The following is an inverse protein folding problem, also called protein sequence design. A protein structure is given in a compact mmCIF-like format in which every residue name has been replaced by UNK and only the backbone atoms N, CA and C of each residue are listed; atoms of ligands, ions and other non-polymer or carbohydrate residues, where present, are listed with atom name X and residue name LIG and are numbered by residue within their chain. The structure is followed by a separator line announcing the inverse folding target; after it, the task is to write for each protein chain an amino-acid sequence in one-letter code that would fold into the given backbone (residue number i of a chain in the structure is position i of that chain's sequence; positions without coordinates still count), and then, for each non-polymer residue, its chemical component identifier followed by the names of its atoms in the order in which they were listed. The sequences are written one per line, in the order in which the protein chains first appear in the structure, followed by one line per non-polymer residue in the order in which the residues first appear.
data_IF_038463652586
#
_entry.id   IF_038463652586
#
_cell.length_a   1.000
_cell.length_b   1.000
_cell.length_c   1.000
_cell.angle_alpha   90.00
_cell.angle_beta   90.00
_cell.angle_gamma   90.00
#
_symmetry.space_group_name_H-M   'P 1'
#
loop_
_entity.id
_entity.type
_entity.pdbx_description
1 polymer ?
#
# COMPACT_ATOMS: atom_id res chain seq x y z
N UNK A 1 -1.21 13.19 -1.15
CA UNK A 1 -1.48 13.74 0.86
C UNK A 1 -0.51 12.36 1.20
N UNK A 2 0.81 13.34 1.37
CA UNK A 2 2.04 12.50 2.28
C UNK A 2 1.78 11.78 3.82
N UNK A 3 2.48 11.45 4.14
CA UNK A 3 2.58 10.43 5.82
C UNK A 3 2.28 11.82 6.56
N UNK A 4 1.38 11.32 6.87
CA UNK A 4 1.15 12.84 8.74
C UNK A 4 2.31 12.49 9.60
N UNK A 5 2.28 13.44 10.45
CA UNK A 5 3.16 13.23 11.40
C UNK A 5 2.91 11.99 12.51
N UNK A 6 1.27 12.35 12.86
CA UNK A 6 0.68 11.04 13.68
C UNK A 6 1.63 9.73 12.94
N UNK A 7 0.69 9.57 11.67
CA UNK A 7 1.45 8.24 11.07
C UNK A 7 2.82 7.67 11.13
N UNK A 8 3.80 8.75 11.07
CA UNK A 8 5.03 8.70 10.56
C UNK A 8 5.20 8.26 12.45
N UNK A 9 4.90 8.98 13.16
CA UNK A 9 5.33 8.14 14.83
C UNK A 9 4.61 7.07 15.02
N UNK A 10 3.47 6.76 14.35
CA UNK A 10 2.96 5.43 14.59
C UNK A 10 3.92 4.64 14.15
N UNK A 11 4.26 4.43 12.87
CA UNK A 11 5.35 3.53 11.91
C UNK A 11 6.25 3.40 12.48
N UNK A 12 7.01 4.62 13.21
CA UNK A 12 8.09 4.32 14.11
C UNK A 12 8.02 3.50 15.03
N UNK A 13 7.24 3.86 15.91
CA UNK A 13 6.77 2.90 17.02
C UNK A 13 6.91 1.26 16.78
N UNK A 14 6.07 1.05 15.78
CA UNK A 14 5.68 -0.72 15.27
C UNK A 14 7.59 -0.89 14.65
N UNK A 15 8.18 -0.29 13.56
CA UNK A 15 9.46 -0.73 13.55
C UNK A 15 9.98 -1.11 14.64
N UNK A 16 10.47 0.14 15.38
CA UNK A 16 11.48 0.10 16.64
C UNK A 16 11.32 -1.02 17.90
N UNK A 17 9.94 -1.06 17.46
CA UNK A 17 8.87 -2.27 18.00
C UNK A 17 9.21 -3.96 17.97
N UNK A 18 9.81 -3.77 16.45
CA UNK A 18 10.49 -5.26 16.07
C UNK A 18 9.06 -5.82 14.48
N UNK A 19 8.27 -4.46 14.73
CA UNK A 19 7.35 -4.51 13.17
C UNK A 19 8.10 -4.48 12.21
N UNK A 20 7.09 -5.55 11.11
CA UNK A 20 8.08 -5.04 9.55
C UNK A 20 7.22 -4.41 8.51
N UNK A 21 7.76 -3.67 8.23
CA UNK A 21 6.96 -2.41 7.43
C UNK A 21 7.46 -2.79 5.46
N UNK A 22 6.13 -2.76 4.88
CA UNK A 22 6.67 -2.69 3.73
C UNK A 22 5.59 -1.24 3.14
N UNK A 23 6.17 -0.35 2.30
CA UNK A 23 5.65 1.02 2.21
C UNK A 23 6.00 1.34 1.08
N UNK A 24 5.02 0.91 0.00
CA UNK A 24 5.03 1.37 -1.59
C UNK A 24 3.94 2.82 -2.14
N UNK A 25 4.60 3.08 -2.75
CA UNK A 25 3.67 4.53 -3.24
C UNK A 25 4.48 5.27 -4.64
N UNK A 26 3.75 5.90 -5.38
CA UNK A 26 4.43 7.37 -5.87
C UNK A 26 4.36 8.92 -5.29
N UNK A 27 5.77 9.04 -5.34
CA UNK A 27 5.89 10.06 -4.42
C UNK A 27 6.03 9.95 -3.04
N UNK A 28 6.09 9.16 -2.67
CA UNK A 28 5.90 8.91 -1.18
C UNK A 28 7.09 9.31 -0.39
N UNK A 29 8.24 9.08 -0.85
CA UNK A 29 9.90 9.46 -0.80
C UNK A 29 10.03 11.25 -1.07
N UNK A 30 9.65 11.39 -1.99
CA UNK A 30 10.11 13.13 -2.62
C UNK A 30 9.17 13.87 -1.67
N UNK A 31 7.71 13.74 -1.03
CA UNK A 31 6.97 14.30 -0.32
C UNK A 31 7.55 14.23 1.07
N UNK A 32 8.32 13.08 1.35
CA UNK A 32 8.98 13.32 2.63
C UNK A 32 10.13 13.95 2.41
N UNK A 33 10.97 14.25 1.62
CA UNK A 33 12.40 14.58 1.15
C UNK A 33 11.80 16.28 1.29
N UNK A 34 10.56 16.70 0.65
CA UNK A 34 10.13 18.20 0.36
C UNK A 34 9.80 18.63 1.32
N UNK A 35 9.78 17.53 2.59
CA UNK A 35 8.89 18.26 3.79
C UNK A 35 9.76 19.13 4.95
N UNK A 36 9.71 18.82 6.35
CA UNK A 36 10.09 19.00 7.50
C UNK A 36 11.51 18.40 7.68
N UNK A 37 11.98 18.85 8.53
CA UNK A 37 13.02 17.93 9.37
C UNK A 37 12.87 17.00 9.58
N UNK A 38 11.59 16.40 10.34
CA UNK A 38 10.82 15.34 11.23
C UNK A 38 10.80 14.64 10.08
N UNK A 39 10.09 15.01 8.93
CA UNK A 39 10.07 13.81 7.93
C UNK A 39 11.05 13.33 7.34
N UNK A 40 12.41 14.33 7.37
CA UNK A 40 13.65 14.03 6.59
C UNK A 40 14.35 12.87 7.77
N UNK A 41 14.10 12.93 8.64
CA UNK A 41 14.58 12.11 9.96
C UNK A 41 13.72 10.53 9.96
N UNK A 42 12.23 11.03 9.53
CA UNK A 42 12.07 9.46 9.60
C UNK A 42 12.30 8.66 8.21
N UNK A 43 12.90 9.76 6.86
CA UNK A 43 13.53 8.89 5.64
C UNK A 43 14.65 8.67 6.54
N UNK A 44 15.94 8.85 7.00
CA UNK A 44 16.78 8.26 7.55
C UNK A 44 16.98 7.29 8.28
N UNK A 45 15.65 7.43 9.26
CA UNK A 45 16.29 7.01 10.53
C UNK A 45 15.35 4.87 10.52
N UNK A 46 14.13 5.28 9.67
CA UNK A 46 13.32 4.39 9.34
C UNK A 46 13.42 3.82 8.01
N UNK A 47 13.05 4.58 6.97
CA UNK A 47 12.95 3.97 5.75
C UNK A 47 14.07 3.71 5.38
N UNK A 48 15.34 4.31 5.45
CA UNK A 48 16.67 4.50 4.91
C UNK A 48 16.69 4.54 3.89
N UNK A 49 15.98 5.32 3.39
CA UNK A 49 16.07 5.31 1.45
C UNK A 49 15.97 7.28 1.65
N UNK A 50 16.67 7.69 0.53
CA UNK A 50 16.77 9.12 -0.04
C UNK A 50 16.10 9.18 -1.67
N UNK A 51 15.47 10.56 -2.25
CA UNK A 51 15.37 10.52 -3.02
C UNK A 51 16.90 10.69 -4.21
N UNK A 52 16.64 10.37 -5.09
CA UNK A 52 18.01 10.68 -6.24
C UNK A 52 17.55 10.88 -7.67
N UNK A 53 18.70 11.68 -7.89
CA UNK A 53 18.18 11.86 -9.72
C UNK A 53 18.41 10.83 -10.60
N UNK A 54 16.99 11.21 -11.59
CA UNK A 54 16.93 10.71 -12.69
C UNK A 54 15.38 10.52 -13.13
N UNK A 55 15.77 10.13 -14.79
CA UNK A 55 14.27 9.74 -15.15
C UNK A 55 13.64 8.52 -15.51
N UNK A 56 13.13 7.84 -14.17
CA UNK A 56 12.74 6.50 -14.35
C UNK A 56 11.98 5.78 -15.63
N UNK A 57 12.29 4.46 -16.17
CA UNK A 57 11.84 4.15 -17.07
C UNK A 57 10.12 3.49 -15.96
N UNK A 58 9.20 3.12 -17.08
CA UNK A 58 8.09 2.11 -16.24
C UNK A 58 8.04 0.84 -16.39
N UNK A 59 9.29 0.28 -16.04
CA UNK A 59 9.72 -1.42 -16.09
C UNK A 59 10.69 -0.92 -14.64
N UNK A 60 10.53 -2.08 -13.89
CA UNK A 60 11.60 -2.34 -12.66
C UNK A 60 11.92 -4.02 -12.61
N UNK A 61 13.08 -4.47 -11.81
CA UNK A 61 13.77 -5.55 -11.97
C UNK A 61 14.61 -5.93 -11.01
N UNK A 62 14.82 -6.91 -10.16
CA UNK A 62 15.97 -7.13 -9.15
C UNK A 62 17.35 -6.78 -9.59
N UNK A 63 17.48 -6.17 -8.01
CA UNK A 63 18.99 -5.46 -8.11
C UNK A 63 19.80 -6.64 -7.86
N UNK A 64 21.34 -6.57 -8.32
CA UNK A 64 21.62 -8.19 -8.42
C UNK A 64 22.76 -8.13 -6.89
N UNK A 65 22.35 -9.24 -6.30
CA UNK A 65 23.02 -9.42 -4.85
C UNK A 65 21.79 -9.29 -4.00
N UNK A 66 20.85 -8.48 -4.47
CA UNK A 66 19.36 -8.26 -3.43
C UNK A 66 18.77 -9.29 -2.95
N UNK A 67 17.73 -9.00 -2.24
CA UNK A 67 16.46 -9.91 -2.05
C UNK A 67 15.86 -10.17 -2.81
N UNK A 68 15.71 -9.13 -4.13
CA UNK A 68 15.24 -9.50 -4.74
C UNK A 68 16.02 -9.65 -6.71
N UNK A 69 16.69 -10.28 -6.39
CA UNK A 69 17.89 -10.51 -7.15
C UNK A 69 17.34 -11.21 -8.60
N UNK A 70 16.27 -12.46 -8.48
CA UNK A 70 15.69 -12.92 -9.15
C UNK A 70 14.62 -12.64 -9.86
N UNK A 71 13.81 -11.28 -9.16
CA UNK A 71 12.34 -10.51 -9.69
C UNK A 71 12.62 -10.42 -11.46
N UNK A 72 12.01 -11.35 -12.33
CA UNK A 72 11.96 -10.84 -13.80
C UNK A 72 11.92 -9.23 -13.66
N UNK A 73 12.36 -8.49 -14.81
CA UNK A 73 11.83 -7.23 -15.28
C UNK A 73 10.54 -7.00 -15.85
N UNK A 74 9.77 -6.40 -15.45
CA UNK A 74 8.16 -6.23 -15.41
C UNK A 74 7.84 -5.13 -15.29
N UNK A 75 7.00 -4.81 -15.82
CA UNK A 75 6.31 -3.30 -16.49
C UNK A 75 5.76 -2.87 -15.03
N UNK A 76 5.65 -2.01 -14.96
CA UNK A 76 4.29 -0.32 -14.62
C UNK A 76 3.73 -0.40 -15.46
N UNK A 77 2.42 -0.91 -14.54
CA UNK A 77 1.05 -0.69 -14.96
C UNK A 77 0.67 0.82 -15.56
N UNK A 78 0.48 1.12 -16.92
CA UNK A 78 0.27 2.76 -17.30
C UNK A 78 -1.37 2.52 -17.89
N UNK A 79 -2.15 1.63 -17.17
CA UNK A 79 -3.83 1.30 -17.60
C UNK A 79 -4.13 0.58 -18.44
N UNK A 80 -2.75 0.55 -19.22
CA UNK A 80 -3.21 -0.94 -20.56
C UNK A 80 -3.09 -2.71 -20.14
N UNK A 81 -2.49 -2.42 -19.02
CA UNK A 81 -1.72 -3.74 -18.02
C UNK A 81 -2.96 -4.88 -17.19
N UNK A 82 -4.11 -4.47 -17.03
CA UNK A 82 -4.79 -5.11 -16.26
C UNK A 82 -4.28 -4.56 -14.70
N UNK A 83 -3.50 -4.10 -14.49
CA UNK A 83 -3.10 -3.68 -12.74
C UNK A 83 -3.02 -1.65 -12.63
N UNK A 84 -2.91 -1.48 -11.32
CA UNK A 84 -2.83 -0.28 -10.76
C UNK A 84 -1.96 0.76 -11.90
N UNK A 85 -2.98 1.56 -12.37
CA UNK A 85 -1.99 2.71 -13.51
C UNK A 85 -0.90 3.53 -12.51
N UNK A 86 0.24 3.08 -12.79
CA UNK A 86 1.63 4.31 -12.01
C UNK A 86 1.89 5.88 -12.79
N UNK A 87 1.49 6.52 -12.25
CA UNK A 87 1.74 8.06 -12.43
C UNK A 87 3.15 8.18 -12.25
N UNK A 88 3.76 9.01 -10.90
CA UNK A 88 5.21 9.89 -10.92
C UNK A 88 5.89 8.84 -9.88
N UNK A 89 6.99 7.94 -10.28
CA UNK A 89 7.46 7.33 -9.49
C UNK A 89 8.41 8.06 -8.05
N UNK A 90 9.43 7.50 -7.50
CA UNK A 90 10.67 8.27 -7.09
C UNK A 90 11.28 7.12 -7.37
N UNK A 91 12.78 7.91 -7.53
CA UNK A 91 13.84 7.18 -7.69
C UNK A 91 14.53 7.02 -6.38
N UNK A 92 15.00 6.38 -5.64
CA UNK A 92 15.37 6.15 -4.67
C UNK A 92 17.10 5.49 -4.51
N UNK A 93 17.48 6.14 -3.63
CA UNK A 93 18.99 5.91 -2.93
C UNK A 93 19.43 5.44 -1.46
N UNK A 94 19.59 4.01 -1.18
CA UNK A 94 19.42 3.82 0.16
C UNK A 94 20.87 4.57 0.70
N UNK A 95 20.38 4.62 2.27
CA UNK A 95 20.85 5.39 3.78
C UNK A 95 21.03 4.65 4.33
N UNK A 96 22.18 5.06 5.25
CA UNK A 96 22.15 4.58 7.03
C UNK A 96 22.12 2.73 6.96
N UNK A 97 23.24 2.06 5.96
CA UNK A 97 22.42 0.42 6.02
C UNK A 97 21.26 -0.46 5.43
N UNK A 98 20.68 1.19 4.66
CA UNK A 98 19.69 0.29 3.23
C UNK A 98 20.70 -0.24 2.36
N UNK A 99 19.80 -1.01 1.68
CA UNK A 99 20.55 -1.74 0.76
C UNK A 99 19.52 -2.11 -0.78
N UNK A 100 19.81 -1.40 -2.09
CA UNK A 100 18.99 -1.39 -3.24
C UNK A 100 18.54 -2.80 -3.20
N UNK A 101 17.44 -3.20 -3.58
CA UNK A 101 16.86 -4.58 -3.91
C UNK A 101 15.98 -4.32 -5.05
N UNK A 102 15.79 -3.40 -5.53
CA UNK A 102 15.25 -3.10 -7.01
C UNK A 102 15.63 -2.14 -7.98
N UNK A 103 15.85 -1.65 -9.21
CA UNK A 103 15.99 -1.02 -9.92
C UNK A 103 15.36 -0.90 -11.14
N UNK A 104 14.71 0.72 -11.75
CA UNK A 104 14.36 0.74 -13.20
C UNK A 104 15.66 -0.28 -14.07
N UNK A 105 14.22 -1.19 -14.94
CA UNK A 105 15.30 -1.87 -15.78
C UNK A 105 16.39 -0.94 -16.53
N UNK A 106 17.57 -2.27 -16.90
CA UNK A 106 18.24 -1.06 -18.33
C UNK A 106 19.38 -0.13 -17.69
N UNK A 107 18.90 0.85 -15.92
CA UNK A 107 19.46 1.70 -15.72
C UNK A 107 19.91 1.31 -13.91
N UNK A 108 20.89 2.19 -13.56
CA UNK A 108 20.87 2.34 -12.29
C UNK A 108 20.05 2.56 -11.15
N UNK A 109 19.06 2.94 -11.68
CA UNK A 109 18.50 3.72 -10.82
C UNK A 109 17.39 3.27 -10.00
N UNK A 110 17.84 3.34 -8.48
CA UNK A 110 16.56 2.43 -7.29
C UNK A 110 15.50 2.75 -7.68
N UNK A 111 14.66 1.18 -7.66
CA UNK A 111 13.65 1.15 -7.17
C UNK A 111 12.19 1.19 -6.18
N UNK A 112 13.40 0.48 -5.32
CA UNK A 112 13.30 -0.10 -3.72
C UNK A 112 14.18 -0.28 -3.47
N UNK A 113 14.62 -0.29 -1.99
CA UNK A 113 15.74 -0.54 -0.31
C UNK A 113 14.47 -0.81 0.66
N UNK A 114 15.65 -1.75 0.83
CA UNK A 114 15.79 -3.03 1.99
C UNK A 114 16.81 -2.50 3.46
N UNK A 115 15.99 -1.82 4.14
CA UNK A 115 16.32 -1.93 5.43
C UNK A 115 16.28 -3.30 6.45
N UNK A 116 17.10 -3.45 6.82
CA UNK A 116 17.58 -4.37 7.97
C UNK A 116 17.63 -4.16 9.04
N UNK A 117 16.72 -4.02 10.13
CA UNK A 117 16.72 -2.80 11.44
C UNK A 117 18.08 -4.49 12.14
N UNK A 118 18.87 -2.95 12.98
CA UNK A 118 19.76 -3.79 14.25
C UNK A 118 18.59 -4.60 15.13
N UNK A 119 18.23 -5.51 15.23
CA UNK A 119 17.92 -5.91 16.59
C UNK A 119 17.72 -5.11 17.88
N UNK A 120 16.33 -4.87 18.13
CA UNK A 120 15.34 -5.11 17.96
C UNK A 120 14.66 -4.76 16.76
N UNK A 121 14.96 -3.93 15.95
CA UNK A 121 14.30 -3.49 14.87
C UNK A 121 14.05 -4.16 14.01
N UNK A 122 12.68 -3.47 13.43
CA UNK A 122 12.13 -4.45 12.10
C UNK A 122 12.57 -4.35 10.52
N UNK A 123 12.12 -4.97 10.02
CA UNK A 123 12.79 -4.73 8.51
C UNK A 123 11.79 -3.78 7.94
N UNK A 124 12.37 -2.98 7.40
CA UNK A 124 11.32 -1.93 6.13
C UNK A 124 11.91 -2.48 4.86
N UNK A 125 11.03 -2.66 4.07
CA UNK A 125 11.20 -2.80 2.54
C UNK A 125 10.47 -1.22 1.75
N UNK A 126 10.80 0.00 1.18
CA UNK A 126 10.22 0.62 0.92
C UNK A 126 10.31 0.81 -0.49
N UNK A 127 9.18 0.70 -1.47
CA UNK A 127 8.85 0.59 -2.91
C UNK A 127 8.82 2.03 -3.35
N UNK A 128 9.84 2.90 -4.55
CA UNK A 128 9.20 4.48 -5.11
C UNK A 128 7.72 4.40 -6.11
N UNK A 129 6.67 3.07 -6.28
CA UNK A 129 6.20 2.91 -6.89
C UNK A 129 5.11 2.24 -6.23
N UNK A 130 3.67 2.15 -6.93
CA UNK A 130 2.50 1.45 -5.93
C UNK A 130 2.87 -0.13 -6.43
N UNK A 131 3.02 -1.00 -5.21
CA UNK A 131 2.99 -2.33 -5.60
C UNK A 131 2.09 -2.90 -6.68
N UNK A 132 0.59 -2.47 -6.18
CA UNK A 132 -0.54 -3.11 -6.87
C UNK A 132 0.06 -2.76 -8.74
N UNK A 133 1.05 -1.24 -9.20
CA UNK A 133 1.03 -1.11 -9.70
C UNK A 133 2.23 -2.04 -10.77
N UNK A 134 2.80 -3.01 -10.24
CA UNK A 134 3.76 -4.22 -10.99
C UNK A 134 2.94 -5.03 -11.54
N UNK A 135 3.04 -4.85 -13.20
CA UNK A 135 1.83 -5.90 -13.78
C UNK A 135 1.80 -7.10 -13.29
N UNK A 136 2.92 -7.78 -13.38
CA UNK A 136 2.69 -9.22 -12.91
C UNK A 136 2.56 -9.97 -12.14
N UNK A 137 1.32 -10.35 -11.74
CA UNK A 137 0.48 -11.36 -10.42
C UNK A 137 1.70 -11.95 -9.98
N UNK A 138 2.70 -12.76 -10.74
CA UNK A 138 3.68 -13.60 -10.37
C UNK A 138 4.83 -13.07 -9.55
N UNK A 139 5.12 -11.40 -10.06
CA UNK A 139 6.38 -11.28 -9.52
C UNK A 139 5.87 -10.58 -8.02
N UNK A 140 4.05 -9.45 -8.40
CA UNK A 140 3.66 -9.35 -7.02
C UNK A 140 3.91 -10.17 -6.03
N UNK A 141 3.64 -11.86 -6.03
CA UNK A 141 3.42 -12.27 -5.17
C UNK A 141 5.23 -13.12 -4.74
N UNK A 142 5.95 -12.76 -5.99
CA UNK A 142 7.15 -13.01 -5.78
C UNK A 142 8.13 -11.83 -4.80
N UNK A 143 7.90 -11.16 -4.68
CA UNK A 143 7.82 -9.84 -4.01
C UNK A 143 7.47 -9.89 -2.21
N UNK A 144 6.23 -9.90 -2.31
CA UNK A 144 5.59 -10.06 -1.24
C UNK A 144 6.03 -11.78 -0.35
N UNK A 145 6.92 -12.26 -1.15
CA UNK A 145 6.92 -13.80 -0.75
C UNK A 145 8.64 -13.79 -0.19
N UNK A 146 9.13 -13.11 -0.73
CA UNK A 146 10.39 -12.83 0.00
C UNK A 146 10.59 -12.23 1.11
N UNK A 147 10.04 -10.92 1.19
CA UNK A 147 9.90 -9.95 1.91
C UNK A 147 9.39 -10.41 3.46
N UNK A 148 8.50 -11.31 3.22
CA UNK A 148 7.71 -12.48 4.78
C UNK A 148 8.79 -13.50 4.69
N UNK A 149 9.42 -13.81 4.15
CA UNK A 149 11.06 -15.21 4.40
C UNK A 149 11.65 -14.43 4.80
N UNK A 150 12.29 -13.18 4.52
CA UNK A 150 13.27 -11.96 4.83
C UNK A 150 12.98 -11.83 6.46
N UNK A 151 11.73 -11.40 6.53
CA UNK A 151 11.45 -10.54 8.08
C UNK A 151 11.29 -11.59 9.08
N UNK A 152 11.07 -13.35 8.50
CA UNK A 152 11.36 -14.25 8.85
C UNK A 152 9.55 -14.55 9.41
N UNK A 153 8.63 -13.64 9.09
CA UNK A 153 7.02 -14.10 9.27
C UNK A 153 6.82 -15.37 8.92
N UNK A 154 7.55 -15.95 7.76
CA UNK A 154 6.87 -17.96 7.20
C UNK A 154 8.51 -17.63 6.97
N UNK A 155 8.31 -19.46 6.87
CA UNK A 155 9.65 -20.01 6.82
C UNK A 155 10.53 -20.00 5.11
N UNK A 156 9.06 -20.11 4.75
CA UNK A 156 9.33 -20.37 3.05
C UNK A 156 8.26 -19.79 2.51
N UNK A 157 8.79 -18.88 1.04
CA UNK A 157 6.99 -17.94 0.42
C UNK A 157 6.92 -19.04 0.03
N UNK A 158 5.23 -18.31 -0.59
CA UNK A 158 3.72 -19.44 -1.37
C UNK A 158 5.03 -19.98 -2.84
N UNK A 159 4.20 -20.77 -3.33
CA UNK A 159 3.91 -20.63 -4.54
C UNK A 159 3.73 -19.96 -5.44
N UNK A 160 4.71 -20.02 -6.11
CA UNK A 160 4.18 -18.31 -7.26
C UNK A 160 2.86 -19.19 -7.69
N UNK A 161 1.77 -18.15 -8.40
CA UNK A 161 1.17 -18.35 -9.32
C UNK A 161 1.36 -18.48 -10.44
N UNK A 162 0.85 -19.33 -11.70
CA UNK A 162 1.34 -19.26 -13.03
C UNK A 162 1.57 -17.92 -13.37
N UNK A 163 2.65 -17.66 -14.71
CA UNK A 163 2.71 -16.88 -15.51
C UNK A 163 1.80 -16.07 -15.78
N UNK A 164 1.67 -14.64 -15.78
CA UNK A 164 0.84 -13.97 -15.76
C UNK A 164 0.68 -14.05 -17.87
N UNK A 165 -0.14 -14.74 -18.09
CA UNK A 165 -0.68 -14.77 -19.25
C UNK A 165 -1.41 -13.66 -19.69
N UNK A 166 -0.68 -12.44 -20.61
CA UNK A 166 -1.33 -11.74 -21.21
C UNK A 166 -2.28 -11.89 -22.40
N UNK A 167 -3.08 -11.94 -22.47
CA UNK A 167 -3.81 -12.82 -23.83
C UNK A 167 -2.86 -11.70 -24.44
N UNK A 168 -2.88 -11.91 -25.70
CA UNK A 168 -2.72 -11.11 -26.71
C UNK A 168 -3.67 -10.32 -26.92
N UNK A 169 -3.54 -8.85 -26.98
CA UNK A 169 -4.35 -7.92 -27.32
C UNK A 169 -4.64 -8.18 -28.93
N UNK A 170 -5.40 -8.90 -29.41
CA UNK A 170 -5.73 -9.31 -30.64
C UNK A 170 -6.09 -7.91 -31.24
N UNK A 171 -5.92 -6.90 -31.76
CA UNK A 171 -6.62 -5.52 -32.40
C UNK A 171 -7.83 -5.71 -32.62
N UNK A 172 -8.45 -6.36 -31.78
CA UNK A 172 -10.16 -6.12 -31.98
C UNK A 172 -10.87 -4.59 -32.18
N UNK A 173 -11.06 -3.94 -33.33
CA UNK A 173 -11.85 -2.87 -33.14
C UNK A 173 -12.13 -1.87 -32.11
N UNK A 174 -12.67 -1.12 -31.47
CA UNK A 174 -13.60 -0.90 -30.43
C UNK A 174 -15.36 -0.92 -30.66
N UNK A 175 -15.43 -1.18 -31.31
CA UNK A 175 -16.78 -1.96 -31.89
C UNK A 175 -17.76 -2.79 -31.25
N UNK A 176 -17.16 -3.81 -30.12
CA UNK A 176 -17.93 -4.78 -29.78
C UNK A 176 -17.64 -4.26 -27.80
N UNK A 177 -18.35 -3.60 -27.38
CA UNK A 177 -18.88 -3.49 -26.00
C UNK A 177 -19.58 -4.57 -26.00
N UNK A 178 -19.49 -5.66 -25.64
CA UNK A 178 -20.27 -6.97 -25.82
C UNK A 178 -19.87 -7.04 -24.48
N UNK A 179 -20.78 -6.99 -23.16
CA UNK A 179 -20.16 -7.53 -21.82
C UNK A 179 -19.61 -9.06 -21.84
N UNK A 180 -18.86 -9.56 -21.51
CA UNK A 180 -19.41 -10.90 -20.64
C UNK A 180 -19.87 -11.37 -20.01
N UNK A 181 -20.91 -12.09 -21.17
CA UNK A 181 -22.30 -12.82 -20.22
C UNK A 181 -21.22 -13.78 -19.65
N UNK A 182 -21.52 -13.99 -18.26
CA UNK A 182 -21.27 -15.05 -17.49
C UNK A 182 -22.10 -16.20 -17.76
N UNK A 183 -21.48 -17.14 -18.13
CA UNK A 183 -22.15 -18.29 -18.91
C UNK A 183 -22.73 -18.50 -17.09
N UNK A 184 -24.26 -18.15 -17.07
CA UNK A 184 -25.15 -18.63 -15.72
C UNK A 184 -25.26 -20.15 -15.75
N UNK A 185 -25.00 -20.65 -14.29
CA UNK A 185 -25.01 -22.15 -14.30
C UNK A 185 -25.89 -22.51 -14.00
N UNK A 186 -27.38 -21.92 -14.22
CA UNK A 186 -28.54 -22.42 -14.29
C UNK A 186 -29.65 -22.95 -15.85
N UNK A 187 -29.74 -23.76 -15.23
CA UNK A 187 -30.67 -24.31 -16.71
C UNK A 187 -31.68 -23.80 -17.13
N UNK A 188 -32.07 -23.16 -18.72
CA UNK A 188 -33.11 -22.07 -19.02
C UNK A 188 -34.29 -22.33 -18.27
N UNK A 189 -34.77 -21.35 -17.97
CA UNK A 189 -36.63 -21.65 -17.30
C UNK A 189 -37.06 -21.30 -18.82
N UNK A 190 -38.10 -21.72 -19.09
CA UNK A 190 -38.71 -21.31 -20.39
C UNK A 190 -39.44 -20.05 -19.49
N UNK A 191 -39.32 -18.89 -20.52
CA UNK A 191 -40.10 -17.31 -19.78
C UNK A 191 -41.31 -17.69 -19.96
N UNK A 192 -42.22 -17.87 -19.28
CA UNK A 192 -43.95 -17.45 -19.06
C UNK A 192 -44.42 -16.29 -19.85
N UNK A 193 -45.32 -16.26 -20.56
CA UNK A 193 -45.82 -14.64 -21.38
C UNK A 193 -45.04 -13.30 -20.90
N UNK A 194 -44.50 -12.91 -21.16
CA UNK A 194 -44.20 -11.51 -20.83
C UNK A 194 -44.59 -10.56 -20.05
N UNK A 195 -44.69 -10.22 -18.97
CA UNK A 195 -45.20 -8.89 -18.21
C UNK A 195 -44.29 -7.58 -19.65
N UNK A 196 -45.51 -6.46 -19.78
CA UNK A 196 -45.41 -5.78 -20.43
C UNK A 196 -43.65 -4.65 -20.28
N UNK A 197 -43.01 -4.50 -20.87
CA UNK A 197 -41.98 -3.87 -20.62
C UNK A 197 -42.34 -2.52 -20.00
N UNK A 198 -41.59 -2.18 -18.48
CA UNK A 198 -42.24 -0.49 -18.01
C UNK A 198 -41.99 -0.02 -18.32
N UNK A 199 -42.92 1.45 -18.80
CA UNK A 199 -42.75 2.46 -19.20
C UNK A 199 -42.02 3.52 -18.82
N UNK A 200 -40.95 4.55 -19.12
CA UNK A 200 -39.93 5.04 -19.05
C UNK A 200 -41.01 6.00 -18.04
N UNK A 201 -40.48 6.07 -16.35
CA UNK A 201 -41.31 7.21 -15.86
C UNK A 201 -40.31 8.74 -15.85
N UNK A 202 -41.03 9.39 -16.81
CA UNK A 202 -40.40 10.82 -17.02
C UNK A 202 -40.56 11.55 -15.85
N UNK A 203 -39.27 11.88 -15.01
CA UNK A 203 -39.91 12.39 -13.74
C UNK A 203 -39.64 14.10 -14.09
N UNK A 204 -40.62 15.24 -14.23
CA UNK A 204 -40.42 16.68 -14.52
C UNK A 204 -39.45 17.43 -14.04
N UNK A 205 -39.06 17.19 -12.98
CA UNK A 205 -37.74 18.14 -12.28
C UNK A 205 -37.23 17.15 -11.09
N UNK A 206 -35.69 16.61 -11.28
CA UNK A 206 -35.06 16.14 -10.68
C UNK A 206 -35.53 17.16 -8.92
N UNK A 207 -35.45 16.30 -7.81
CA UNK A 207 -35.79 16.95 -6.58
C UNK A 207 -34.43 17.65 -6.12
N UNK A 208 -34.38 19.10 -5.53
CA UNK A 208 -33.00 19.79 -5.10
C UNK A 208 -32.41 19.11 -4.37
N UNK A 209 -32.51 18.00 -3.56
CA UNK A 209 -32.19 17.24 -2.49
C UNK A 209 -30.99 16.64 -2.38
N UNK A 210 -30.16 16.80 -3.87
CA UNK A 210 -28.84 16.43 -4.43
C UNK A 210 -27.73 17.45 -4.16
N UNK A 211 -28.24 18.60 -3.61
CA UNK A 211 -26.76 19.11 -2.86
C UNK A 211 -27.28 19.75 -1.84
N UNK A 212 -26.98 20.34 -0.63
CA UNK A 212 -25.92 20.20 0.06
C UNK A 212 -25.52 19.01 1.61
N UNK A 213 -24.74 17.90 0.41
CA UNK A 213 -24.33 17.20 1.85
C UNK A 213 -23.02 16.38 0.85
N UNK A 214 -22.05 17.24 0.36
CA UNK A 214 -20.62 17.75 -0.08
C UNK A 214 -19.96 16.95 0.92
N UNK A 215 -20.81 17.06 2.16
CA UNK A 215 -19.23 16.13 2.97
C UNK A 215 -20.42 15.88 4.44
N UNK A 216 -20.04 14.57 4.17
CA UNK A 216 -20.35 13.46 5.58
C UNK A 216 -20.50 11.99 4.74
N UNK A 217 -19.25 11.90 3.97
CA UNK A 217 -19.59 10.21 4.40
C UNK A 217 -19.95 9.13 4.84
N UNK A 218 -20.79 8.49 4.29
CA UNK A 218 -21.21 6.83 4.86
C UNK A 218 -21.14 6.94 6.60
N UNK A 219 -21.72 6.91 7.42
CA UNK A 219 -22.16 6.33 8.53
C UNK A 219 -23.39 5.66 8.49
N UNK A 220 -23.01 4.40 8.52
CA UNK A 220 -24.21 3.41 9.48
C UNK A 220 -23.37 2.39 10.68
N UNK A 221 -23.86 2.14 11.94
CA UNK A 221 -25.28 3.20 12.97
C UNK A 221 -25.02 3.03 14.04
N UNK A 222 -25.55 3.91 14.63
CA UNK A 222 -25.41 3.71 16.17
C UNK A 222 -25.85 2.60 17.16
N UNK A 223 -25.24 2.49 18.07
CA UNK A 223 -25.29 1.15 19.32
C UNK A 223 -25.12 2.12 20.45
N UNK A 224 -26.04 2.71 21.25
CA UNK A 224 -25.99 3.53 22.54
C UNK A 224 -25.47 2.54 23.34
N UNK A 225 -24.31 2.69 24.03
CA UNK A 225 -24.74 1.98 25.86
C UNK A 225 -23.39 2.68 26.92
N UNK A 226 -24.37 2.91 27.45
CA UNK A 226 -23.71 3.50 29.17
C UNK A 226 -23.03 2.99 30.20
N UNK A 227 -21.71 3.16 29.97
CA UNK A 227 -20.55 2.33 30.93
C UNK A 227 -19.51 2.94 30.97
N UNK A 228 -18.73 3.31 31.53
CA UNK A 228 -18.56 3.19 32.98
C UNK A 228 -17.59 4.09 33.45
N UNK A 229 -17.33 5.28 34.25
CA UNK A 229 -16.53 5.75 34.85
C UNK A 229 -15.07 5.06 35.41
N UNK A 230 -15.05 3.98 35.34
CA UNK A 230 -13.85 2.92 35.81
C UNK A 230 -12.62 3.22 35.18
N UNK A 231 -12.43 3.62 33.75
CA UNK A 231 -11.13 3.83 33.14
C UNK A 231 -10.61 5.10 33.39
N UNK A 232 -11.32 6.45 34.37
CA UNK A 232 -10.34 7.30 34.49
C UNK A 232 -9.91 7.07 36.20
N UNK A 233 -10.29 6.36 36.47
CA UNK A 233 -9.35 6.19 37.85
C UNK A 233 -8.27 5.26 38.12
N UNK A 234 -8.22 4.22 36.67
CA UNK A 234 -7.18 3.65 36.44
C UNK A 234 -5.77 4.46 35.86
N UNK A 235 -5.97 5.31 35.01
CA UNK A 235 -4.83 6.44 34.34
C UNK A 235 -4.59 7.45 35.72
N UNK A 236 -5.07 7.60 36.59
CA UNK A 236 -4.70 8.30 38.00
C UNK A 236 -3.93 7.71 38.52
N UNK A 237 -4.09 6.67 39.07
CA UNK A 237 -3.45 5.17 39.45
C UNK A 237 -2.03 5.23 39.11
N UNK A 238 -2.03 5.22 37.77
CA UNK A 238 -0.73 5.05 37.01
C UNK A 238 0.18 5.95 36.87
N UNK A 239 -0.51 7.63 36.76
CA UNK A 239 0.46 8.76 36.60
C UNK A 239 1.19 8.76 37.86
N UNK A 240 -0.02 8.77 39.83
CA UNK A 240 0.42 8.48 40.57
C UNK A 240 1.93 7.92 40.92
N UNK A 241 1.45 6.61 40.57
CA UNK A 241 2.85 5.44 40.80
C UNK A 241 4.07 6.19 40.30
N UNK A 242 4.04 6.47 38.83
CA UNK A 242 5.07 6.90 38.20
C UNK A 242 5.98 8.55 38.41
N UNK A 243 4.77 9.51 39.36
CA UNK A 243 5.31 10.41 40.06
C UNK A 243 5.94 9.70 41.27
N UNK A 244 5.91 9.20 42.18
CA UNK A 244 6.53 8.40 43.18
C UNK A 244 7.79 7.81 43.09
N UNK A 245 7.97 7.01 41.92
CA UNK A 245 8.71 6.29 41.62
C UNK A 245 10.12 7.20 41.33
N UNK A 246 9.99 8.57 40.75
CA UNK A 246 10.96 9.31 40.07
C UNK A 246 11.46 10.41 41.17
N UNK A 247 10.96 10.58 42.42
CA UNK A 247 10.68 11.21 43.48
C UNK A 247 11.67 10.54 44.24
N UNK A 248 11.68 9.25 44.13
CA UNK A 248 12.47 8.39 45.23
C UNK A 248 13.83 8.07 44.99
N UNK A 249 14.17 8.20 43.32
CA UNK A 249 15.21 8.00 42.73
C UNK A 249 16.33 9.22 42.86
N UNK A 250 15.38 10.42 43.19
CA UNK A 250 16.47 11.83 43.17
C UNK A 250 16.52 11.88 44.93
N UNK A 251 17.16 11.18 45.32
CA UNK A 251 17.09 10.63 46.72
C UNK A 251 18.32 9.97 47.21
N UNK A 252 18.73 9.30 46.00
CA UNK A 252 20.12 8.35 46.98
C UNK A 252 20.92 9.50 46.19
#
# INVERSE_FOLDING_TARGET
AGLTRTEQDALRAFVTGGGHLMLSGGRTVSTLAAGTADDKLFLTDILRASIAAGAPVARVQGSAGGLLADLAATPLADGTLGAYPVGVTDVLAPTGGGADVLRYTGTSLGAGVLSAGTAPAGQVLVLGFPFEGLASNRERSRLVGAFLVRSGLVTQAPALPDADVTPAVSPRPLSSCVAVREVDPHPPVDPGPGDPDPQPTVIPALPNDYSPKGDSGCGCGAGAGTASGLWLLVGVIVQLRRARAKAAHAKR
#
